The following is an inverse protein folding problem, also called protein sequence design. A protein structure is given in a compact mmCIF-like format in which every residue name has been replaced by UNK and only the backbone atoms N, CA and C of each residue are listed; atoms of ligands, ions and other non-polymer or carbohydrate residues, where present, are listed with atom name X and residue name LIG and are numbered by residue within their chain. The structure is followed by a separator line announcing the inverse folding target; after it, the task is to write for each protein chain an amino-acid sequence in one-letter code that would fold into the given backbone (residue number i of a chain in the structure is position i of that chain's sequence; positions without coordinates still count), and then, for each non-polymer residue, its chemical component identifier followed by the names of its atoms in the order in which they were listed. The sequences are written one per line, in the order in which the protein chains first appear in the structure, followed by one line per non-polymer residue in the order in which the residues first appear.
data_IF_115071891674
#
_entry.id   IF_115071891674
#
_cell.length_a   1.000
_cell.length_b   1.000
_cell.length_c   1.000
_cell.angle_alpha   90.00
_cell.angle_beta   90.00
_cell.angle_gamma   90.00
#
_symmetry.space_group_name_H-M   'P 1'
#
loop_
_entity.id
_entity.type
_entity.pdbx_description
1 polymer ?
#
# COMPACT_ATOMS: atom_id res chain seq x y z
N UNK A 1 -13.97 -22.77 -8.10
CA UNK A 1 -14.38 -22.43 -6.60
C UNK A 1 -15.79 -23.77 -6.96
N UNK A 2 -16.50 -23.82 -7.90
CA UNK A 2 -18.01 -23.94 -7.69
C UNK A 2 -17.83 -25.69 -7.86
N UNK A 3 -16.79 -26.39 -8.42
CA UNK A 3 -16.63 -27.58 -8.59
C UNK A 3 -15.73 -28.62 -7.53
N UNK A 4 -15.30 -27.42 -6.37
CA UNK A 4 -14.83 -28.01 -5.21
C UNK A 4 -15.63 -28.54 -3.80
N UNK A 5 -15.60 -29.90 -3.78
CA UNK A 5 -16.07 -30.87 -2.44
C UNK A 5 -15.80 -30.04 -1.76
N UNK A 6 -14.82 -29.40 -1.40
CA UNK A 6 -14.82 -28.52 0.33
C UNK A 6 -13.65 -27.46 -0.15
N UNK A 7 -13.45 -26.48 0.01
CA UNK A 7 -12.91 -25.37 -0.22
C UNK A 7 -11.70 -25.23 1.15
N UNK A 8 -11.93 -25.72 2.13
CA UNK A 8 -10.70 -25.73 3.18
C UNK A 8 -10.03 -26.84 3.29
N UNK A 9 -10.18 -27.73 2.77
CA UNK A 9 -8.98 -29.04 2.64
C UNK A 9 -8.65 -29.15 0.48
N UNK A 10 -9.37 -28.55 -0.13
CA UNK A 10 -8.32 -27.96 -1.07
C UNK A 10 -7.46 -27.80 -1.66
N UNK A 11 -6.17 -28.41 -1.99
CA UNK A 11 -5.44 -28.00 -2.79
C UNK A 11 -4.70 -27.80 -4.14
N UNK A 12 -4.40 -27.08 -4.96
CA UNK A 12 -4.62 -26.98 -6.16
C UNK A 12 -2.88 -26.55 -6.08
N UNK A 13 -2.26 -27.98 -6.75
CA UNK A 13 -0.74 -27.60 -7.12
C UNK A 13 -0.45 -27.35 -8.08
N UNK A 14 -1.60 -27.13 -8.84
CA UNK A 14 -0.85 -26.43 -10.27
C UNK A 14 -1.69 -25.55 -10.60
N UNK A 15 -2.15 -24.64 -9.80
CA UNK A 15 -3.22 -23.69 -10.22
C UNK A 15 -3.35 -22.71 -11.68
N UNK A 16 -4.18 -22.70 -12.44
CA UNK A 16 -4.51 -21.76 -13.49
C UNK A 16 -4.30 -20.47 -13.46
N UNK A 17 -3.32 -20.27 -13.82
CA UNK A 17 -3.12 -18.52 -13.77
C UNK A 17 -3.10 -17.66 -15.07
N UNK A 18 -3.65 -16.50 -14.72
CA UNK A 18 -3.38 -15.36 -16.19
C UNK A 18 -2.46 -14.25 -15.71
N UNK A 19 -1.87 -14.32 -14.81
CA UNK A 19 -0.20 -13.87 -14.86
C UNK A 19 0.89 -14.45 -15.61
N UNK A 20 1.26 -13.41 -15.96
CA UNK A 20 3.12 -14.09 -16.40
C UNK A 20 3.74 -14.84 -15.72
N UNK A 21 3.82 -15.28 -14.73
CA UNK A 21 4.18 -16.53 -13.76
C UNK A 21 3.62 -17.85 -13.44
N UNK A 22 4.17 -18.64 -13.36
CA UNK A 22 4.06 -19.97 -12.77
C UNK A 22 4.25 -20.78 -11.06
N UNK A 23 3.72 -21.56 -10.46
CA UNK A 23 4.47 -21.76 -9.35
C UNK A 23 5.16 -23.15 -10.27
N UNK A 24 6.54 -22.82 -9.79
CA UNK A 24 7.61 -23.99 -10.43
C UNK A 24 7.91 -24.76 -9.36
N UNK A 25 8.07 -24.32 -7.89
CA UNK A 25 8.32 -25.19 -6.69
C UNK A 25 8.13 -24.51 -4.89
N UNK A 26 8.21 -25.12 -4.19
CA UNK A 26 7.49 -24.68 -3.03
C UNK A 26 7.68 -25.22 -1.73
N UNK A 27 8.18 -24.73 -0.35
CA UNK A 27 8.40 -25.62 0.79
C UNK A 27 6.91 -26.12 1.01
N UNK A 28 6.43 -27.05 1.15
CA UNK A 28 5.20 -27.28 2.22
C UNK A 28 4.71 -26.48 3.57
N UNK A 29 6.11 -26.54 3.97
CA UNK A 29 5.80 -25.35 5.35
C UNK A 29 5.79 -24.10 5.27
N UNK A 30 5.74 -23.97 4.07
CA UNK A 30 5.45 -22.39 3.79
C UNK A 30 6.59 -21.34 3.73
N UNK A 31 7.70 -21.59 4.19
CA UNK A 31 8.81 -21.10 3.94
C UNK A 31 9.34 -20.22 2.68
N UNK A 32 9.16 -21.03 1.50
CA UNK A 32 9.17 -20.47 0.70
C UNK A 32 8.51 -20.81 -0.79
N UNK A 33 8.43 -20.10 -1.70
CA UNK A 33 7.61 -20.46 -2.93
C UNK A 33 8.55 -20.00 -4.24
N UNK A 34 8.91 -20.33 -5.42
CA UNK A 34 9.78 -20.19 -6.28
C UNK A 34 8.43 -20.18 -7.64
N UNK A 35 8.59 -18.92 -8.20
CA UNK A 35 7.57 -18.79 -9.34
C UNK A 35 8.93 -18.75 -10.99
N UNK A 36 8.35 -20.12 -11.94
CA UNK A 36 8.85 -19.14 -12.75
C UNK A 36 8.38 -18.97 -14.67
N UNK A 37 8.71 -17.70 -14.68
CA UNK A 37 8.59 -17.40 -15.78
C UNK A 37 8.31 -18.14 -16.77
N UNK A 38 6.56 -17.98 -17.49
CA UNK A 38 5.91 -18.52 -18.60
C UNK A 38 6.61 -18.48 -19.54
N UNK A 39 6.70 -19.50 -20.69
CA UNK A 39 7.30 -19.46 -22.13
C UNK A 39 6.41 -18.40 -23.18
N UNK A 40 5.20 -18.64 -22.94
CA UNK A 40 4.14 -17.60 -23.04
C UNK A 40 3.65 -16.43 -22.38
N UNK A 41 3.99 -15.78 -21.65
CA UNK A 41 4.56 -14.74 -20.90
C UNK A 41 3.74 -13.61 -22.00
N UNK A 42 3.94 -13.32 -23.10
CA UNK A 42 3.87 -11.65 -23.44
C UNK A 42 2.25 -11.85 -23.65
N UNK A 43 1.63 -12.78 -23.90
CA UNK A 43 0.05 -13.93 -23.95
C UNK A 43 -0.73 -13.08 -22.43
N UNK A 44 0.55 -13.17 -21.52
CA UNK A 44 -0.17 -12.29 -19.96
C UNK A 44 -1.08 -11.25 -20.05
N UNK A 45 -1.60 -10.96 -18.94
CA UNK A 45 -2.20 -9.71 -19.25
C UNK A 45 -1.08 -8.89 -18.80
N UNK A 46 0.69 -9.22 -18.47
CA UNK A 46 1.98 -8.10 -18.05
C UNK A 46 1.94 -7.99 -19.37
N UNK A 47 2.19 -8.93 -20.67
CA UNK A 47 2.76 -9.06 -21.70
C UNK A 47 1.90 -7.84 -22.49
N UNK A 48 0.61 -8.41 -22.70
CA UNK A 48 -0.53 -8.08 -23.03
C UNK A 48 -1.02 -5.84 -23.34
N UNK A 49 -0.58 -5.64 -21.54
CA UNK A 49 -1.22 -4.46 -21.21
C UNK A 49 0.20 -3.47 -20.63
N UNK A 50 1.14 -4.93 -20.38
CA UNK A 50 2.42 -4.37 -19.91
C UNK A 50 3.02 -2.81 -20.47
N UNK A 51 3.23 -3.28 -22.10
CA UNK A 51 3.71 -2.43 -23.05
C UNK A 51 2.78 -1.27 -23.06
N UNK A 52 1.61 -0.99 -22.96
CA UNK A 52 1.09 -0.12 -23.61
C UNK A 52 0.60 0.67 -22.25
N UNK A 53 0.73 0.53 -20.59
CA UNK A 53 0.33 1.01 -19.56
C UNK A 53 1.69 1.02 -19.26
N UNK A 54 2.46 0.34 -18.99
CA UNK A 54 3.77 0.71 -18.49
C UNK A 54 5.09 1.33 -18.93
N UNK A 55 4.62 1.13 -20.59
CA UNK A 55 5.96 1.49 -21.35
C UNK A 55 7.37 0.00 -21.67
N UNK A 56 6.48 -0.96 -21.11
CA UNK A 56 7.59 -2.14 -21.37
C UNK A 56 8.11 -1.96 -23.33
N UNK A 57 9.42 -2.02 -23.09
CA UNK A 57 9.88 -2.83 -24.62
C UNK A 57 10.29 -4.12 -24.07
N UNK A 58 10.03 -4.92 -25.67
CA UNK A 58 10.08 -6.37 -26.19
C UNK A 58 11.50 -6.91 -25.17
N UNK A 59 12.39 -5.90 -25.74
CA UNK A 59 13.89 -6.12 -25.03
C UNK A 59 13.68 -6.41 -23.51
N UNK A 60 12.51 -5.69 -22.61
CA UNK A 60 12.50 -6.02 -21.18
C UNK A 60 11.91 -7.17 -20.46
N UNK A 61 12.51 -8.47 -20.61
CA UNK A 61 12.54 -9.34 -20.33
C UNK A 61 12.23 -9.39 -18.68
N UNK A 62 11.18 -10.00 -18.29
CA UNK A 62 10.92 -10.07 -16.46
C UNK A 62 12.22 -11.32 -15.97
N UNK A 63 12.01 -11.09 -14.67
CA UNK A 63 13.07 -12.20 -14.53
C UNK A 63 12.63 -13.38 -14.64
N UNK A 64 13.45 -14.29 -14.97
CA UNK A 64 13.22 -15.56 -15.25
C UNK A 64 12.61 -16.82 -14.10
N UNK A 65 13.04 -16.33 -13.05
CA UNK A 65 12.42 -16.63 -11.72
C UNK A 65 12.19 -15.56 -11.12
N UNK A 66 11.25 -15.84 -9.81
CA UNK A 66 11.02 -15.17 -8.59
C UNK A 66 10.74 -15.95 -7.27
N UNK A 67 11.82 -15.77 -6.61
CA UNK A 67 11.93 -16.43 -5.14
C UNK A 67 11.29 -15.45 -3.78
N UNK A 68 10.64 -15.87 -3.66
CA UNK A 68 9.67 -15.18 -2.19
C UNK A 68 10.09 -16.45 -0.82
N UNK A 69 11.05 -15.98 -0.43
CA UNK A 69 11.95 -16.30 1.05
C UNK A 69 11.26 -15.74 2.60
N UNK A 70 10.47 -16.76 3.22
CA UNK A 70 10.51 -16.07 4.67
C UNK A 70 12.08 -16.18 5.36
N UNK A 71 12.71 -14.48 5.14
CA UNK A 71 13.83 -14.48 6.03
C UNK A 71 13.98 -14.51 7.37
N UNK A 72 13.25 -14.53 8.16
CA UNK A 72 13.51 -14.06 9.62
C UNK A 72 12.69 -13.15 10.03
N UNK A 73 13.06 -12.72 11.12
CA UNK A 73 13.03 -11.31 11.81
C UNK A 73 14.07 -10.26 10.81
N UNK A 74 13.35 -8.97 11.56
CA UNK A 74 13.87 -7.49 10.67
C UNK A 74 15.38 -7.97 10.79
N UNK A 75 16.46 -8.33 11.86
CA UNK A 75 17.80 -7.73 11.31
C UNK A 75 17.81 -8.95 10.98
N UNK A 76 17.54 -10.24 10.56
CA UNK A 76 17.68 -11.53 9.73
C UNK A 76 17.81 -10.80 8.15
N UNK A 77 16.65 -10.30 7.73
CA UNK A 77 16.13 -9.47 6.82
C UNK A 77 17.50 -8.36 6.17
N UNK A 78 17.71 -7.37 7.13
CA UNK A 78 18.73 -6.59 7.02
C UNK A 78 19.95 -7.00 6.26
N UNK A 79 20.01 -7.73 7.50
CA UNK A 79 21.90 -8.64 7.06
C UNK A 79 21.65 -8.78 5.41
N UNK A 80 20.77 -10.32 5.36
CA UNK A 80 20.59 -10.41 4.06
C UNK A 80 20.77 -9.82 2.65
N UNK A 81 19.69 -7.95 3.03
CA UNK A 81 19.77 -7.41 2.09
C UNK A 81 20.92 -6.34 1.48
N UNK A 82 22.05 -6.40 3.00
CA UNK A 82 23.31 -5.89 2.83
C UNK A 82 24.36 -6.51 2.49
N UNK A 83 24.17 -8.37 2.17
CA UNK A 83 24.99 -8.82 2.25
C UNK A 83 24.39 -9.24 0.73
N UNK A 84 23.96 -8.65 -0.09
CA UNK A 84 22.89 -8.83 -1.36
C UNK A 84 22.83 -10.63 -1.94
N UNK A 85 22.14 -10.98 -0.99
CA UNK A 85 21.43 -12.36 -0.83
C UNK A 85 19.99 -12.22 -1.52
N UNK A 86 19.67 -11.01 -1.21
CA UNK A 86 18.24 -10.81 -1.69
C UNK A 86 18.12 -9.66 -2.66
N UNK A 87 17.23 -9.33 -3.61
CA UNK A 87 17.18 -8.14 -4.38
C UNK A 87 16.37 -7.44 -3.89
N UNK A 88 15.06 -8.02 -3.06
CA UNK A 88 14.32 -6.92 -2.67
C UNK A 88 13.56 -7.17 -1.56
N UNK A 89 13.54 -5.91 -0.58
CA UNK A 89 12.56 -6.52 0.37
C UNK A 89 11.32 -5.18 0.76
N UNK A 90 9.97 -5.99 1.38
CA UNK A 90 9.14 -5.49 1.26
C UNK A 90 9.12 -4.52 2.53
N UNK A 91 8.15 -4.11 3.40
CA UNK A 91 7.53 -3.76 4.31
C UNK A 91 9.26 -3.13 5.39
N UNK A 92 9.97 -2.59 5.02
CA UNK A 92 11.06 -1.84 5.71
C UNK A 92 10.37 -0.09 5.84
N UNK A 93 10.80 -0.19 7.65
CA UNK A 93 10.54 1.26 8.10
C UNK A 93 11.87 2.27 7.67
N UNK A 94 11.98 3.32 7.62
CA UNK A 94 12.45 4.28 7.13
C UNK A 94 14.31 4.17 8.02
N UNK A 95 14.16 3.87 9.42
CA UNK A 95 15.25 3.82 10.27
C UNK A 95 16.00 2.58 9.44
N UNK A 96 15.35 1.18 9.27
CA UNK A 96 15.88 0.21 8.67
C UNK A 96 16.46 0.63 7.44
N UNK A 97 15.64 1.14 6.36
CA UNK A 97 16.72 1.18 5.18
C UNK A 97 17.77 2.41 5.38
N UNK A 98 17.76 3.35 6.17
CA UNK A 98 18.95 4.43 6.30
C UNK A 98 19.73 3.54 7.08
N UNK A 99 19.71 2.54 7.85
CA UNK A 99 20.77 1.87 8.53
C UNK A 99 21.22 0.55 7.09
N UNK A 100 20.36 0.37 6.39
CA UNK A 100 20.89 -0.88 5.44
C UNK A 100 22.00 0.21 4.80
N UNK A 101 21.64 1.73 4.00
CA UNK A 101 22.13 1.91 3.09
C UNK A 101 23.44 2.71 3.72
N UNK A 102 23.39 3.06 5.27
CA UNK A 102 24.83 3.41 5.94
C UNK A 102 26.13 2.25 5.54
N UNK A 103 25.03 0.54 5.09
CA UNK A 103 26.61 -0.25 5.71
C UNK A 103 26.11 -0.92 3.85
N UNK A 104 25.12 -0.39 3.06
CA UNK A 104 25.49 -1.06 1.15
C UNK A 104 24.99 0.53 0.50
N UNK A 105 25.76 1.48 -0.05
CA UNK A 105 25.70 2.49 -0.93
C UNK A 105 24.87 1.91 -1.78
N UNK A 106 24.18 0.44 -2.32
CA UNK A 106 23.60 1.18 -3.83
C UNK A 106 22.45 0.20 -3.31
N UNK A 107 21.65 0.18 -1.53
CA UNK A 107 20.60 -0.10 -1.40
C UNK A 107 19.58 0.80 -1.83
N UNK A 108 18.44 1.01 -2.50
CA UNK A 108 17.79 2.15 -2.51
C UNK A 108 16.20 2.02 -2.50
N UNK A 109 16.04 2.92 -2.31
CA UNK A 109 14.45 2.45 -2.21
C UNK A 109 13.64 2.98 -3.40
N UNK A 110 11.88 2.91 -3.80
CA UNK A 110 11.61 3.35 -5.07
C UNK A 110 11.53 5.22 -4.47
N UNK A 111 11.51 5.96 -3.13
CA UNK A 111 11.30 7.42 -3.41
C UNK A 111 12.50 7.46 -2.25
N UNK A 112 13.79 8.03 -2.51
CA UNK A 112 14.60 8.25 -1.56
C UNK A 112 15.19 9.50 -1.06
N UNK A 113 13.84 10.51 -1.46
CA UNK A 113 13.44 12.01 -0.80
C UNK A 113 12.59 11.81 0.21
N UNK A 114 12.52 12.52 0.70
CA UNK A 114 11.59 13.26 1.94
C UNK A 114 10.52 13.52 1.00
N UNK A 115 9.26 13.17 1.24
CA UNK A 115 8.24 12.19 2.03
C UNK A 115 8.37 10.87 2.31
N UNK A 116 9.20 10.43 1.55
CA UNK A 116 9.03 8.87 1.23
C UNK A 116 7.99 8.16 0.87
N UNK A 117 7.23 8.53 0.65
CA UNK A 117 5.64 8.72 0.43
C UNK A 117 5.43 6.95 -0.53
N UNK A 118 5.45 5.52 0.76
CA UNK A 118 5.08 4.63 -0.21
C UNK A 118 4.14 4.98 -1.13
N UNK A 119 3.76 4.13 -2.16
CA UNK A 119 2.87 3.73 -3.29
C UNK A 119 1.76 3.72 -2.63
N UNK A 120 0.48 4.05 -3.04
CA UNK A 120 -0.85 3.99 -2.21
C UNK A 120 -1.04 2.50 -1.92
N UNK A 121 -1.18 2.21 -0.49
CA UNK A 121 -1.29 0.81 -0.24
C UNK A 121 -3.17 0.45 -0.48
N UNK A 122 -3.96 -0.53 -1.18
CA UNK A 122 -5.12 -0.60 -0.54
C UNK A 122 -5.60 -0.94 0.61
N UNK A 123 -4.58 -0.91 1.30
CA UNK A 123 -4.75 -1.49 3.04
C UNK A 123 -4.84 0.21 3.78
N UNK A 124 -5.49 0.80 4.15
CA UNK A 124 -5.54 2.11 4.89
C UNK A 124 -5.50 1.69 6.16
N UNK A 125 -4.27 1.74 6.85
CA UNK A 125 -4.57 2.08 8.48
C UNK A 125 -5.38 3.23 9.11
N UNK A 126 -6.60 2.86 9.91
CA UNK A 126 -7.60 3.69 10.32
C UNK A 126 -8.17 3.14 11.44
N UNK A 127 -9.01 3.93 12.12
CA UNK A 127 -9.66 3.73 13.47
C UNK A 127 -11.01 2.79 12.72
N UNK A 128 -11.78 2.07 12.96
CA UNK A 128 -13.00 1.55 12.36
C UNK A 128 -14.07 1.42 13.44
N UNK A 129 -15.07 2.48 13.63
CA UNK A 129 -15.78 2.49 14.40
C UNK A 129 -17.36 1.69 14.52
N UNK A 130 -17.37 0.50 15.12
CA UNK A 130 -18.79 -0.63 15.22
C UNK A 130 -19.94 -0.06 15.46
N UNK A 131 -20.41 0.94 14.27
CA UNK A 131 -21.90 1.58 14.53
C UNK A 131 -22.46 0.54 14.79
N UNK A 132 -23.28 -0.78 14.01
CA UNK A 132 -24.00 -1.72 14.66
C UNK A 132 -24.03 -1.48 16.28
N UNK A 133 -23.35 -1.17 17.23
CA UNK A 133 -23.20 -1.12 18.21
C UNK A 133 -23.95 0.07 19.28
N UNK A 134 -24.65 1.21 18.49
CA UNK A 134 -25.10 2.25 18.57
C UNK A 134 -24.47 3.47 19.12
N UNK A 135 -25.19 4.26 19.87
CA UNK A 135 -23.94 5.44 20.01
C UNK A 135 -23.05 5.06 21.41
N UNK A 136 -22.17 5.46 21.57
CA UNK A 136 -21.60 6.71 20.62
C UNK A 136 -20.94 6.55 19.46
N UNK A 137 -20.53 5.42 19.05
CA UNK A 137 -19.80 4.76 17.44
C UNK A 137 -20.79 5.21 16.15
N UNK A 138 -22.18 5.09 16.45
CA UNK A 138 -22.83 5.34 15.15
C UNK A 138 -23.58 6.64 14.86
N UNK A 139 -22.93 7.97 15.81
CA UNK A 139 -22.85 9.26 15.93
C UNK A 139 -21.92 9.59 14.91
N UNK A 140 -21.81 10.12 13.53
CA UNK A 140 -21.19 11.33 12.64
C UNK A 140 -20.29 12.17 13.51
N UNK A 141 -20.81 13.00 14.36
CA UNK A 141 -20.40 14.01 15.04
C UNK A 141 -19.31 13.51 16.45
N UNK A 142 -19.62 11.99 16.94
CA UNK A 142 -18.49 11.86 17.57
C UNK A 142 -17.57 11.00 16.56
N UNK A 143 -17.97 10.55 15.19
CA UNK A 143 -16.34 9.85 14.64
C UNK A 143 -15.72 10.97 14.17
N UNK A 144 -16.41 12.09 13.88
CA UNK A 144 -15.72 13.51 13.34
C UNK A 144 -14.72 14.17 14.48
N UNK A 145 -15.38 14.18 15.79
CA UNK A 145 -14.58 14.64 16.70
C UNK A 145 -13.27 13.66 16.88
N UNK A 146 -13.17 12.32 17.23
CA UNK A 146 -11.99 12.05 17.41
C UNK A 146 -11.26 12.37 16.10
N UNK A 147 -11.80 12.30 14.58
CA UNK A 147 -10.72 11.93 13.43
C UNK A 147 -10.22 13.58 13.91
N UNK A 148 -10.84 14.52 14.82
CA UNK A 148 -10.36 16.08 14.48
C UNK A 148 -9.03 16.51 15.82
N UNK A 149 -9.50 14.78 16.73
CA UNK A 149 -8.52 15.26 18.04
C UNK A 149 -6.99 14.46 17.34
N UNK A 150 -7.45 13.54 16.73
CA UNK A 150 -6.34 13.22 16.64
C UNK A 150 -5.02 14.04 15.11
N UNK A 151 -4.25 14.19 15.84
CA UNK A 151 -2.87 15.17 15.07
C UNK A 151 -2.06 13.91 14.13
N UNK A 152 -2.96 14.04 13.03
CA UNK A 152 -2.09 12.83 11.92
C UNK A 152 -0.71 13.09 11.57
N UNK A 153 -0.23 14.84 11.12
CA UNK A 153 0.93 14.94 10.94
C UNK A 153 1.97 14.48 11.91
N UNK A 154 1.75 14.60 13.14
CA UNK A 154 3.00 13.87 14.07
C UNK A 154 2.89 13.29 14.34
N UNK A 155 1.58 12.30 14.13
CA UNK A 155 1.45 10.26 13.93
C UNK A 155 2.41 10.51 12.71
N UNK A 156 2.06 10.80 11.59
CA UNK A 156 3.16 10.57 10.23
C UNK A 156 4.84 10.77 10.55
N UNK A 157 5.02 11.86 11.27
CA UNK A 157 6.28 12.62 11.60
C UNK A 157 7.10 11.31 12.53
N UNK A 158 6.54 11.30 13.65
CA UNK A 158 7.24 10.36 15.19
C UNK A 158 6.88 8.73 14.93
N UNK A 159 6.08 8.44 14.43
CA UNK A 159 5.85 6.77 13.41
C UNK A 159 6.39 6.33 12.09
N UNK A 160 5.90 7.22 11.13
CA UNK A 160 6.32 6.57 10.02
C UNK A 160 7.52 7.89 9.27
N UNK A 161 8.19 8.72 10.20
CA UNK A 161 9.36 9.70 9.62
C UNK A 161 8.92 10.68 8.68
N UNK A 162 7.16 10.86 8.32
CA UNK A 162 7.15 11.06 7.02
C UNK A 162 6.48 10.66 5.94
N UNK A 163 6.66 9.02 5.85
CA UNK A 163 6.34 8.20 5.36
C UNK A 163 5.12 8.09 5.06
N UNK A 164 4.69 8.41 5.98
CA UNK A 164 2.94 8.11 6.15
C UNK A 164 2.04 8.90 5.26
N UNK A 165 1.04 8.83 4.35
CA UNK A 165 0.08 9.90 3.81
C UNK A 165 -1.18 9.50 4.74
N UNK A 166 -1.89 10.62 5.17
CA UNK A 166 -3.19 10.94 5.36
C UNK A 166 -4.18 10.66 4.21
N UNK A 167 -4.85 10.41 4.16
CA UNK A 167 -6.07 9.83 3.10
C UNK A 167 -7.49 10.44 3.79
N UNK A 168 -7.89 11.34 3.08
CA UNK A 168 -9.68 12.16 3.78
C UNK A 168 -10.60 10.79 3.69
N UNK A 169 -10.18 9.93 2.68
CA UNK A 169 -11.16 9.03 2.63
C UNK A 169 -10.22 7.66 2.55
N UNK A 170 -11.09 6.24 3.43
CA UNK A 170 -10.26 5.24 3.53
C UNK A 170 -10.52 4.23 2.21
N UNK A 171 -10.61 5.48 1.18
CA UNK A 171 -10.66 4.03 0.31
C UNK A 171 -9.26 4.44 -1.12
N UNK A 172 -8.65 3.02 -1.20
CA UNK A 172 -7.94 3.18 -2.02
C UNK A 172 -7.59 4.46 -3.24
N UNK A 173 -7.17 5.66 -3.87
CA UNK A 173 -6.70 6.23 -4.33
C UNK A 173 -5.75 6.21 -5.32
N UNK A 174 -5.27 4.86 -5.44
CA UNK A 174 -4.26 3.81 -6.16
C UNK A 174 -4.27 3.90 -8.02
N UNK A 175 -5.86 4.31 -8.31
CA UNK A 175 -6.38 3.53 -9.64
C UNK A 175 -6.73 4.81 -10.04
N UNK A 176 -6.79 5.00 -11.61
CA UNK A 176 -7.50 6.37 -11.86
C UNK A 176 -9.04 6.27 -12.17
N UNK A 177 -9.30 4.51 -12.15
CA UNK A 177 -10.44 4.47 -12.02
C UNK A 177 -11.40 4.96 -10.78
N UNK A 178 -10.96 5.05 -9.55
CA UNK A 178 -11.24 5.30 -7.93
C UNK A 178 -10.78 7.08 -7.67
N UNK A 179 -9.76 7.49 -8.92
CA UNK A 179 -9.80 9.11 -8.61
C UNK A 179 -10.80 9.60 -9.75
N UNK A 180 -10.85 8.75 -10.76
CA UNK A 180 -12.15 9.69 -11.19
C UNK A 180 -13.31 9.44 -10.50
N UNK A 181 -13.92 8.26 -10.27
CA UNK A 181 -15.49 7.78 -9.62
C UNK A 181 -15.67 8.54 -7.97
N UNK A 182 -14.28 8.94 -7.47
CA UNK A 182 -14.59 9.22 -5.58
C UNK A 182 -13.91 10.56 -4.99
N UNK A 183 -12.69 10.51 -5.33
CA UNK A 183 -11.32 12.10 -5.29
C UNK A 183 -12.14 12.84 -5.96
N UNK A 184 -12.41 13.13 -7.33
CA UNK A 184 -12.08 14.16 -7.96
C UNK A 184 -13.41 14.99 -7.91
N UNK A 185 -14.64 13.37 -7.91
CA UNK A 185 -16.27 14.33 -7.96
C UNK A 185 -16.27 14.71 -6.26
N UNK A 186 -15.81 14.55 -5.29
CA UNK A 186 -15.62 14.97 -3.73
C UNK A 186 -14.55 16.32 -3.32
N UNK A 187 -13.68 16.80 -4.87
CA UNK A 187 -12.89 17.59 -4.41
C UNK A 187 -14.26 18.87 -4.20
N UNK A 188 -14.77 19.06 -4.66
CA UNK A 188 -15.83 20.64 -4.25
C UNK A 188 -16.38 20.47 -3.39
N UNK A 189 -16.68 18.95 -2.98
CA UNK A 189 -17.05 19.11 -1.15
C UNK A 189 -16.50 18.99 -0.14
N UNK A 190 -15.45 18.35 -0.70
CA UNK A 190 -14.16 18.69 0.15
C UNK A 190 -13.60 20.63 0.17
N UNK A 191 -13.63 21.15 -0.66
CA UNK A 191 -12.87 22.42 -0.83
C UNK A 191 -13.73 23.16 0.11
N UNK A 192 -15.08 23.29 0.26
CA UNK A 192 -16.09 23.89 0.57
C UNK A 192 -16.73 23.39 1.50
N UNK A 193 -15.66 22.19 2.22
CA UNK A 193 -16.16 21.45 3.82
C UNK A 193 -16.39 22.72 4.86
N UNK A 194 -17.41 22.83 5.69
CA UNK A 194 -17.51 23.45 6.75
C UNK A 194 -18.32 22.73 7.57
N UNK A 195 -17.89 22.59 9.45
CA UNK A 195 -18.24 22.04 10.49
C UNK A 195 -18.81 23.09 11.28
N UNK A 196 -19.80 23.57 11.79
CA UNK A 196 -19.75 24.13 12.71
C UNK A 196 -19.77 23.00 14.05
N UNK A 197 -19.40 23.48 15.02
CA UNK A 197 -19.38 23.08 16.55
C UNK A 197 -20.61 23.43 17.45
N UNK A 198 -21.13 24.08 16.91
CA UNK A 198 -22.26 24.84 18.14
C UNK A 198 -22.18 25.88 18.76
N UNK A 199 -20.82 26.17 19.14
CA UNK A 199 -19.89 26.98 20.19
C UNK A 199 -19.66 28.38 19.79
N UNK A 200 -19.94 28.57 18.02
CA UNK A 200 -19.37 29.43 17.42
C UNK A 200 -18.26 29.14 16.62
N UNK A 201 -17.32 28.22 16.70
CA UNK A 201 -16.46 27.54 16.04
C UNK A 201 -16.85 26.84 14.73
N UNK A 202 -16.44 27.14 13.77
CA UNK A 202 -16.43 26.60 12.30
C UNK A 202 -15.10 25.83 12.15
N UNK A 203 -15.02 24.73 11.61
CA UNK A 203 -13.65 23.90 11.35
C UNK A 203 -14.14 23.53 9.41
N UNK A 204 -12.87 24.49 8.76
CA UNK A 204 -13.60 24.22 7.49
C UNK A 204 -11.55 23.77 6.72
N UNK A 205 -11.87 23.81 5.64
CA UNK A 205 -10.68 23.24 4.97
C UNK A 205 -9.26 24.37 5.03
N UNK A 206 -9.57 25.87 5.64
CA UNK A 206 -8.46 26.75 6.29
C UNK A 206 -8.30 26.00 7.75
N UNK A 207 -8.40 25.64 8.23
CA UNK A 207 -8.68 24.97 9.96
C UNK A 207 -7.03 24.14 9.78
N UNK A 208 -6.01 24.35 10.68
CA UNK A 208 -4.90 24.11 10.44
C UNK A 208 -4.84 22.00 10.84
N UNK A 209 -6.10 21.76 11.31
CA UNK A 209 -5.88 19.93 11.56
C UNK A 209 -6.33 19.72 9.68
N UNK A 210 -7.54 20.56 9.20
CA UNK A 210 -7.80 19.71 7.80
C UNK A 210 -6.54 19.86 6.35
N UNK A 211 -5.70 21.79 6.79
CA UNK A 211 -4.80 21.46 6.23
C UNK A 211 -4.01 20.65 5.81
N UNK A 212 -3.38 19.79 7.35
CA UNK A 212 -2.75 19.20 7.55
C UNK A 212 -2.97 18.00 6.68
N UNK A 213 -4.09 17.33 6.52
CA UNK A 213 -4.88 16.45 5.39
C UNK A 213 -4.57 16.43 3.61
N UNK A 214 -4.67 17.79 3.80
CA UNK A 214 -4.73 18.43 2.12
C UNK A 214 -2.83 18.52 1.65
N UNK A 215 -2.55 19.03 2.63
CA UNK A 215 -1.16 19.85 1.90
C UNK A 215 -0.20 18.42 0.92
N UNK A 216 -0.51 17.34 1.16
CA UNK A 216 0.30 16.14 0.29
C UNK A 216 -0.16 15.44 -0.72
N UNK A 217 -0.59 16.24 -1.65
CA UNK A 217 -0.51 16.40 -3.01
C UNK A 217 -0.28 16.58 -4.04
N UNK A 218 0.13 15.06 -4.16
CA UNK A 218 1.16 15.22 -5.51
C UNK A 218 0.58 15.97 -6.85
N UNK A 219 1.26 17.37 -7.36
CA UNK A 219 0.83 17.68 -8.33
C UNK A 219 0.66 16.80 -9.61
#
# INVERSE_FOLDING_TARGET
YSQQADVTTYKDEQPVVVGPYTVEDYDPNGDWILYKLRDDWQDSTLGVVGADHYGYTADQVPAKYVWFRYLGDSASRQMQMVSNEVDVLAEVTMEELEAMQGQNDKISAWYNEFPFATADDPGAKGLVFSQGQGAPYDNADFRWAITLALDIDQISMNIFQGAGRAAPIPLMNNTKYLQDTYTIPMQDWLENFELDLGDGTTISRTTPAMQSAWRRRPA
#
